data_IF_259163633201
#
_entry.id   IF_259163633201
#
_cell.length_a   1.000
_cell.length_b   1.000
_cell.length_c   1.000
_cell.angle_alpha   90.00
_cell.angle_beta   90.00
_cell.angle_gamma   90.00
#
_symmetry.space_group_name_H-M   'P 1'
#
loop_
_entity.id
_entity.type
_entity.pdbx_description
1 polymer ?
#
# COMPACT_ATOMS: atom_id res chain seq x y z
N UNK A 1 67.05 47.81 34.21
CA UNK A 1 66.42 47.36 33.12
C UNK A 1 65.71 46.36 32.97
N UNK A 2 64.47 46.63 32.57
CA UNK A 2 64.16 46.56 31.41
C UNK A 2 63.62 45.22 30.87
N UNK A 3 62.64 44.58 30.73
CA UNK A 3 61.27 45.04 30.00
C UNK A 3 60.25 43.72 30.58
N UNK A 4 59.08 44.15 30.33
CA UNK A 4 57.56 43.98 29.40
C UNK A 4 57.05 43.47 28.34
N UNK A 5 55.62 43.10 28.69
CA UNK A 5 55.14 42.14 27.91
C UNK A 5 55.00 40.47 27.80
N UNK A 6 53.86 40.07 27.09
CA UNK A 6 52.32 40.40 27.05
C UNK A 6 51.85 39.45 26.23
N UNK A 7 50.18 38.88 26.14
CA UNK A 7 49.27 38.46 25.65
C UNK A 7 48.78 37.03 25.84
N UNK A 8 47.91 37.34 26.05
CA UNK A 8 46.49 36.35 26.39
C UNK A 8 46.45 35.51 24.63
N UNK A 9 45.33 34.57 24.73
CA UNK A 9 45.63 33.58 23.29
C UNK A 9 44.52 32.25 24.05
N UNK A 10 43.46 32.49 24.41
CA UNK A 10 42.46 31.96 23.88
C UNK A 10 42.43 31.35 22.55
N UNK A 11 42.70 30.31 22.51
CA UNK A 11 42.49 29.15 21.51
C UNK A 11 41.08 28.77 21.22
N UNK A 12 40.52 29.69 20.24
CA UNK A 12 38.98 29.18 19.81
C UNK A 12 38.81 27.95 19.15
N UNK A 13 37.77 27.08 19.54
CA UNK A 13 37.78 25.47 18.83
C UNK A 13 37.72 26.54 17.23
N UNK A 14 38.17 26.10 16.69
CA UNK A 14 37.59 26.07 14.83
C UNK A 14 36.94 25.00 14.69
N UNK A 15 35.54 25.31 14.61
CA UNK A 15 34.61 24.58 13.73
C UNK A 15 35.44 24.11 12.51
N UNK A 16 35.78 22.59 13.11
CA UNK A 16 35.61 21.95 11.50
C UNK A 16 35.16 21.64 10.14
N UNK A 17 35.32 22.62 9.78
CA UNK A 17 34.44 22.27 8.43
C UNK A 17 34.10 20.92 7.92
N UNK A 18 33.11 20.97 7.28
CA UNK A 18 32.56 19.80 6.63
C UNK A 18 33.48 19.12 5.79
N UNK A 19 34.10 18.19 5.66
CA UNK A 19 34.48 17.39 4.38
C UNK A 19 33.74 17.56 3.09
N UNK A 20 34.05 18.11 1.55
CA UNK A 20 33.61 18.29 0.65
C UNK A 20 33.21 16.30 0.12
N UNK A 21 31.53 16.68 0.17
CA UNK A 21 30.86 15.01 0.47
C UNK A 21 30.13 14.75 1.37
N UNK A 22 29.71 15.62 2.60
CA UNK A 22 29.16 15.01 3.69
C UNK A 22 27.70 15.77 2.75
N UNK A 23 27.30 14.06 2.96
CA UNK A 23 25.49 14.00 3.02
C UNK A 23 24.85 14.19 4.02
N UNK A 24 23.78 14.97 4.32
CA UNK A 24 22.82 15.23 4.78
C UNK A 24 21.23 15.14 4.36
N UNK A 25 20.49 14.71 5.70
CA UNK A 25 19.12 14.50 5.39
C UNK A 25 18.45 15.05 6.16
N UNK A 26 17.57 16.01 5.33
CA UNK A 26 16.68 17.05 6.01
C UNK A 26 15.47 15.73 6.27
N UNK A 27 15.02 15.46 7.59
CA UNK A 27 13.50 15.32 8.38
C UNK A 27 12.44 15.93 8.66
N UNK A 28 12.04 15.99 7.88
CA UNK A 28 10.52 16.43 8.41
C UNK A 28 9.96 15.65 9.19
N UNK A 29 9.22 16.00 10.63
CA UNK A 29 8.40 15.09 11.34
C UNK A 29 7.11 15.71 11.39
N UNK A 30 5.71 14.67 11.26
CA UNK A 30 4.50 15.59 11.37
C UNK A 30 4.00 14.26 12.37
N UNK A 31 3.65 15.12 13.65
CA UNK A 31 3.00 14.01 14.18
C UNK A 31 1.78 14.08 14.77
N UNK A 32 0.56 13.55 14.72
CA UNK A 32 -1.02 13.60 15.15
C UNK A 32 -1.03 13.41 16.77
N UNK A 33 -1.19 14.33 17.32
CA UNK A 33 -1.65 14.46 18.98
C UNK A 33 -2.76 13.44 19.31
N UNK A 34 -3.38 13.07 18.60
CA UNK A 34 -5.26 12.38 19.37
C UNK A 34 -4.12 10.64 19.11
N UNK A 35 -5.17 10.11 20.24
CA UNK A 35 -4.61 8.37 19.88
C UNK A 35 -5.52 7.83 18.55
N UNK A 36 -4.65 6.97 17.65
CA UNK A 36 -5.17 6.68 16.47
C UNK A 36 -5.08 5.36 15.93
N UNK A 37 -4.68 4.46 17.07
CA UNK A 37 -4.38 3.41 16.82
C UNK A 37 -3.62 2.84 15.85
N UNK A 38 -2.19 3.57 15.85
CA UNK A 38 -1.33 3.57 14.90
C UNK A 38 -1.60 4.34 13.45
N UNK A 39 -2.68 5.02 12.97
CA UNK A 39 -3.53 5.35 11.94
C UNK A 39 -2.61 7.06 12.57
N UNK A 40 -2.31 7.59 11.07
CA UNK A 40 -1.96 9.26 10.88
C UNK A 40 -2.83 9.60 9.85
N UNK A 41 -3.61 10.77 10.02
CA UNK A 41 -5.05 11.83 9.76
C UNK A 41 -4.12 12.75 8.59
N UNK A 42 -3.83 12.76 7.38
CA UNK A 42 -3.50 13.46 6.62
C UNK A 42 -4.31 14.51 5.93
N UNK A 43 -5.77 14.71 6.43
CA UNK A 43 -6.55 15.81 6.40
C UNK A 43 -6.21 16.37 7.28
N UNK A 44 -5.35 16.14 8.69
CA UNK A 44 -5.82 16.93 9.99
C UNK A 44 -4.96 18.42 9.72
N UNK A 45 -5.10 19.11 9.71
CA UNK A 45 -4.48 20.84 9.79
C UNK A 45 -3.77 21.14 11.07
N UNK A 46 -4.01 20.12 12.10
CA UNK A 46 -3.42 20.47 13.29
C UNK A 46 -2.29 19.33 13.60
N UNK A 47 -1.21 19.66 13.39
CA UNK A 47 0.08 18.88 13.35
C UNK A 47 1.50 19.25 14.41
N UNK A 48 1.93 17.98 14.88
CA UNK A 48 2.96 18.86 15.45
C UNK A 48 4.43 19.00 14.75
N UNK A 49 4.82 19.60 14.17
CA UNK A 49 5.67 19.40 13.06
C UNK A 49 7.29 19.63 13.20
N UNK A 50 8.47 18.97 13.14
CA UNK A 50 9.92 19.60 13.62
C UNK A 50 10.46 19.41 12.35
N UNK A 51 11.37 19.98 11.55
CA UNK A 51 12.45 19.95 11.00
C UNK A 51 13.59 19.19 11.92
N UNK A 52 14.71 18.48 11.38
CA UNK A 52 15.68 17.67 12.11
C UNK A 52 16.69 17.38 10.44
N UNK A 53 17.91 17.76 10.98
CA UNK A 53 18.68 17.64 9.98
C UNK A 53 20.40 16.36 10.55
N UNK A 54 20.24 15.74 10.11
CA UNK A 54 21.15 13.83 10.21
C UNK A 54 22.50 14.32 9.45
N UNK A 55 23.24 14.55 10.23
CA UNK A 55 24.82 14.34 9.19
C UNK A 55 25.38 12.69 9.73
N UNK A 56 24.83 11.62 9.06
CA UNK A 56 25.56 10.61 10.01
C UNK A 56 24.14 9.12 10.04
N UNK A 57 25.06 8.16 11.12
CA UNK A 57 24.35 7.46 11.58
C UNK A 57 22.66 8.05 12.74
N UNK A 58 22.27 8.10 13.36
CA UNK A 58 21.48 8.23 14.00
C UNK A 58 19.86 7.80 14.48
N UNK A 59 19.61 7.40 15.31
CA UNK A 59 17.77 7.18 15.78
C UNK A 59 17.26 8.40 15.70
N UNK A 60 15.93 8.14 15.11
CA UNK A 60 14.98 9.01 15.49
C UNK A 60 13.70 8.65 16.15
N UNK A 61 13.38 8.78 17.42
CA UNK A 61 13.19 8.59 18.63
C UNK A 61 11.54 9.45 18.62
N UNK A 62 10.45 9.29 19.42
CA UNK A 62 9.42 10.21 19.92
C UNK A 62 9.06 10.23 21.28
N UNK A 63 9.26 11.19 21.67
CA UNK A 63 8.34 11.13 23.21
C UNK A 63 7.30 12.10 23.59
N UNK A 64 5.86 11.66 23.10
CA UNK A 64 4.62 12.38 23.18
C UNK A 64 4.39 12.88 22.19
N UNK A 65 4.27 13.66 21.47
CA UNK A 65 4.14 14.43 20.07
C UNK A 65 5.77 14.97 19.70
N UNK A 66 6.49 15.42 20.55
CA UNK A 66 7.80 15.04 20.11
C UNK A 66 9.06 14.24 19.61
N UNK A 67 9.39 14.76 18.55
CA UNK A 67 10.60 13.87 17.89
C UNK A 67 11.97 14.32 17.77
N UNK A 68 12.80 13.05 18.17
CA UNK A 68 14.30 13.65 18.42
C UNK A 68 15.29 12.94 17.76
N UNK A 69 16.32 13.63 17.41
CA UNK A 69 17.37 12.91 16.94
C UNK A 69 18.44 12.22 18.23
N UNK A 70 18.36 10.99 18.28
CA UNK A 70 19.96 10.58 19.14
C UNK A 70 20.78 9.68 18.48
N UNK A 71 21.83 10.08 19.14
CA UNK A 71 22.96 9.36 18.63
C UNK A 71 22.70 7.60 18.70
N UNK A 72 23.48 6.42 17.46
CA UNK A 72 23.36 5.31 17.33
C UNK A 72 23.18 4.51 18.77
N UNK A 73 24.23 5.16 19.42
CA UNK A 73 24.81 4.46 20.69
C UNK A 73 24.03 4.69 21.89
N UNK A 74 23.56 5.82 22.01
CA UNK A 74 22.37 6.47 22.97
C UNK A 74 21.39 5.85 23.55
N UNK A 75 21.12 5.33 24.78
CA UNK A 75 19.86 4.44 25.21
C UNK A 75 18.81 5.21 25.04
N UNK A 76 17.73 4.84 24.12
CA UNK A 76 16.54 5.79 24.36
C UNK A 76 15.98 6.07 25.43
N UNK A 77 15.16 7.29 25.73
CA UNK A 77 14.38 7.80 27.25
C UNK A 77 13.23 6.76 27.39
N UNK A 78 12.90 6.25 28.79
CA UNK A 78 11.71 5.51 29.29
C UNK A 78 10.33 5.56 28.61
N UNK A 79 9.77 5.16 28.01
CA UNK A 79 8.46 5.47 27.22
C UNK A 79 8.64 5.96 26.47
N UNK A 80 9.83 6.40 25.60
CA UNK A 80 10.03 6.91 24.37
C UNK A 80 9.69 5.75 22.94
N UNK A 81 8.82 6.23 21.85
CA UNK A 81 8.58 5.54 20.91
C UNK A 81 9.56 5.64 19.98
N UNK A 82 10.12 3.95 19.67
CA UNK A 82 11.52 4.52 18.66
C UNK A 82 10.81 4.28 16.94
N UNK A 83 11.43 5.40 16.69
CA UNK A 83 10.49 5.47 15.20
C UNK A 83 11.12 4.89 13.93
N UNK A 84 12.20 4.98 13.75
CA UNK A 84 13.08 4.48 12.37
C UNK A 84 14.99 4.78 12.95
N UNK A 85 15.71 4.72 11.93
CA UNK A 85 17.38 4.86 12.07
C UNK A 85 17.66 5.17 10.92
N UNK A 86 18.82 6.11 10.90
CA UNK A 86 19.58 6.18 9.44
C UNK A 86 20.63 5.48 9.92
N UNK A 87 20.93 5.14 8.71
CA UNK A 87 22.60 3.76 8.79
C UNK A 87 23.73 4.38 7.82
N UNK A 88 24.51 5.10 8.04
CA UNK A 88 25.93 5.36 7.20
C UNK A 88 26.44 3.88 7.16
N UNK A 89 26.53 3.54 5.42
CA UNK A 89 27.17 2.82 5.11
C UNK A 89 28.00 2.97 3.56
N UNK A 90 29.09 3.14 3.42
CA UNK A 90 29.79 3.15 2.31
C UNK A 90 29.47 4.34 1.84
N UNK A 91 29.30 5.37 2.76
CA UNK A 91 29.52 7.10 2.07
C UNK A 91 27.74 7.52 1.72
N UNK A 92 27.13 5.65 2.29
CA UNK A 92 25.40 6.49 1.27
C UNK A 92 24.59 5.69 2.71
N UNK A 93 23.27 6.81 3.12
CA UNK A 93 22.65 7.09 3.68
C UNK A 93 20.94 6.04 3.47
N UNK A 94 20.98 5.19 4.49
CA UNK A 94 20.19 4.07 4.97
C UNK A 94 19.03 4.34 5.55
N UNK A 95 17.95 4.08 5.56
CA UNK A 95 16.48 4.35 6.77
C UNK A 95 16.27 2.47 7.06
N UNK A 96 16.18 1.98 8.13
CA UNK A 96 16.25 0.92 8.62
C UNK A 96 15.79 1.09 10.01
N UNK A 97 14.65 -0.52 10.36
CA UNK A 97 13.81 -0.18 11.43
C UNK A 97 14.59 0.57 13.22
N UNK A 98 13.93 0.47 14.00
CA UNK A 98 14.64 0.79 14.96
C UNK A 98 15.02 -0.36 16.09
N UNK A 99 16.15 -0.40 16.98
CA UNK A 99 16.89 -1.14 17.86
C UNK A 99 16.33 -1.14 19.12
N UNK A 100 15.75 -2.06 19.94
CA UNK A 100 16.19 -3.79 19.82
C UNK A 100 14.40 -3.93 18.70
N UNK A 101 15.05 -4.93 17.22
CA UNK A 101 13.99 -5.16 16.63
C UNK A 101 12.68 -5.18 17.23
N UNK A 102 12.76 -6.64 17.98
CA UNK A 102 11.39 -6.92 18.97
C UNK A 102 10.20 -5.79 19.38
N UNK A 103 10.97 -4.49 19.97
CA UNK A 103 10.03 -3.30 20.29
C UNK A 103 9.81 -2.38 18.84
N UNK A 104 10.46 -2.69 17.48
CA UNK A 104 10.46 -1.86 16.71
C UNK A 104 9.15 -1.93 16.09
N UNK A 105 8.12 -0.24 15.78
CA UNK A 105 7.17 -0.50 14.89
C UNK A 105 7.29 -0.80 13.60
N UNK A 106 6.28 -1.74 13.00
CA UNK A 106 6.66 -2.01 11.02
C UNK A 106 6.76 -0.09 10.24
N UNK A 107 7.58 0.12 9.36
CA UNK A 107 8.25 0.94 8.91
C UNK A 107 6.91 0.78 7.27
N UNK A 108 6.06 2.10 7.48
CA UNK A 108 5.49 2.11 6.42
C UNK A 108 5.92 3.31 5.56
N UNK A 109 5.67 3.09 4.13
CA UNK A 109 6.00 3.75 3.16
C UNK A 109 4.59 4.51 2.96
N UNK A 110 4.66 5.60 2.44
CA UNK A 110 3.22 6.34 2.41
C UNK A 110 3.26 6.70 0.65
N UNK A 111 2.77 5.99 -0.16
CA UNK A 111 2.02 5.62 -1.16
C UNK A 111 1.94 6.85 -2.07
N UNK A 112 0.99 7.77 -1.28
CA UNK A 112 0.13 8.69 -1.80
C UNK A 112 1.68 10.09 -2.50
N UNK A 113 2.87 10.28 -1.14
CA UNK A 113 4.39 10.56 -1.74
C UNK A 113 5.11 10.25 -2.29
N UNK A 114 4.80 9.20 -3.21
CA UNK A 114 6.00 8.04 -4.18
C UNK A 114 5.37 8.23 -5.29
N UNK A 115 6.26 8.36 -6.42
CA UNK A 115 6.09 8.60 -8.17
C UNK A 115 5.23 8.83 -8.72
N UNK A 116 4.59 9.21 -9.17
CA UNK A 116 3.44 10.25 -9.93
C UNK A 116 2.73 8.90 -10.83
N UNK A 117 3.36 7.91 -11.04
CA UNK A 117 2.78 6.65 -11.78
C UNK A 117 2.28 5.67 -11.53
N UNK A 118 2.74 5.50 -9.61
CA UNK A 118 1.87 5.04 -8.24
C UNK A 118 3.07 3.99 -7.79
N UNK A 119 3.01 3.02 -6.89
CA UNK A 119 4.09 2.54 -6.49
C UNK A 119 3.82 1.14 -6.93
N UNK A 120 5.52 0.46 -8.04
CA UNK A 120 5.04 -1.19 -7.81
C UNK A 120 4.78 -1.71 -6.85
N UNK A 121 3.61 -2.98 -7.27
CA UNK A 121 3.50 -3.80 -6.05
C UNK A 121 4.13 -5.41 -6.96
N UNK A 122 4.80 -5.87 -5.70
CA UNK A 122 5.53 -7.54 -6.08
C UNK A 122 5.16 -8.56 -5.05
N UNK A 123 5.26 -9.49 -5.46
CA UNK A 123 4.93 -11.03 -4.19
C UNK A 123 5.25 -10.45 -2.80
N UNK A 124 4.51 -11.24 -1.96
CA UNK A 124 4.52 -11.11 -0.49
C UNK A 124 4.71 -9.55 -0.18
N UNK A 125 4.71 -8.18 -0.77
CA UNK A 125 4.18 -6.99 -0.20
C UNK A 125 2.95 -7.27 0.71
N UNK A 126 3.57 -6.24 1.52
CA UNK A 126 1.64 -5.77 2.42
C UNK A 126 1.84 -4.71 2.39
N UNK A 127 0.57 -4.16 1.90
CA UNK A 127 -0.31 -2.66 1.87
C UNK A 127 -1.46 -3.13 3.00
N UNK A 128 -1.27 -1.62 3.19
CA UNK A 128 -2.36 -1.23 4.45
C UNK A 128 -3.38 -0.10 4.45
N UNK A 129 -4.36 -0.25 4.32
CA UNK A 129 -5.23 0.98 3.83
C UNK A 129 -6.00 0.72 5.34
N UNK A 130 -6.21 2.25 6.59
CA UNK A 130 -6.65 2.64 7.55
C UNK A 130 -6.14 1.18 8.46
N UNK A 131 -6.91 0.37 8.95
CA UNK A 131 -6.72 -0.53 9.63
C UNK A 131 -6.72 -2.06 9.28
N UNK A 132 -6.87 -1.87 7.96
CA UNK A 132 -6.63 -3.42 7.60
C UNK A 132 -5.58 -3.29 6.16
N UNK A 133 -4.67 -4.65 6.14
CA UNK A 133 -3.80 -5.37 5.67
C UNK A 133 -4.05 -5.86 4.82
N UNK A 134 -3.59 -6.05 3.67
CA UNK A 134 -3.40 -7.50 2.46
C UNK A 134 -2.24 -7.97 2.31
N UNK A 135 -1.67 -9.02 2.21
CA UNK A 135 -0.45 -9.42 1.51
C UNK A 135 -0.75 -9.62 -0.09
N UNK A 136 -0.01 -9.48 -0.87
CA UNK A 136 0.63 -9.64 -2.26
C UNK A 136 0.60 -11.32 -2.58
N UNK A 137 -0.48 -11.90 -2.62
CA UNK A 137 0.09 -12.94 -2.51
C UNK A 137 0.35 -13.71 -4.05
N UNK A 138 0.13 -13.21 -4.77
CA UNK A 138 0.67 -13.84 -6.31
C UNK A 138 0.29 -12.82 -7.33
N UNK A 139 1.18 -12.35 -8.16
CA UNK A 139 1.23 -11.20 -8.87
C UNK A 139 1.30 -12.10 -10.62
N UNK A 140 0.39 -12.36 -11.37
CA UNK A 140 0.73 -12.41 -12.71
C UNK A 140 0.60 -11.31 -13.59
N UNK A 141 1.60 -11.69 -14.46
CA UNK A 141 1.91 -10.09 -15.31
C UNK A 141 1.42 -10.60 -16.93
N UNK A 142 1.64 -11.59 -17.10
CA UNK A 142 1.66 -12.14 -18.31
C UNK A 142 0.73 -13.55 -18.33
N UNK A 143 0.39 -14.09 -19.26
CA UNK A 143 0.44 -15.95 -19.65
C UNK A 143 1.83 -16.35 -20.30
N UNK A 144 2.59 -16.77 -19.78
CA UNK A 144 3.53 -17.72 -20.55
C UNK A 144 3.08 -18.91 -21.39
N UNK A 145 3.86 -18.63 -22.70
CA UNK A 145 3.35 -19.97 -23.36
C UNK A 145 1.94 -20.75 -22.92
N UNK A 146 0.67 -20.20 -23.34
CA UNK A 146 -0.43 -20.67 -22.69
C UNK A 146 -0.80 -21.30 -21.79
N UNK A 147 -0.02 -21.51 -20.99
CA UNK A 147 -0.30 -22.18 -19.28
C UNK A 147 -0.28 -20.93 -18.74
N UNK A 148 -1.71 -21.06 -18.07
CA UNK A 148 -2.05 -20.05 -17.14
C UNK A 148 -1.67 -20.53 -15.76
N UNK A 149 -0.88 -19.47 -14.75
CA UNK A 149 -0.07 -19.76 -13.74
C UNK A 149 -1.27 -20.48 -12.66
N UNK A 150 -1.00 -21.26 -11.83
CA UNK A 150 -1.25 -21.96 -10.95
C UNK A 150 -2.02 -20.75 -10.09
N UNK A 151 -3.19 -20.75 -9.51
CA UNK A 151 -3.64 -20.29 -8.66
C UNK A 151 -3.41 -20.64 -6.67
N UNK A 152 -1.97 -19.52 -6.15
CA UNK A 152 -1.59 -20.60 -4.88
C UNK A 152 -2.36 -20.12 -3.64
N UNK A 153 -3.44 -21.18 -3.94
CA UNK A 153 -4.48 -21.32 -3.17
C UNK A 153 -4.33 -20.93 -1.21
N UNK A 154 -2.96 -21.58 -0.74
CA UNK A 154 -2.30 -21.69 0.06
C UNK A 154 -0.84 -21.56 0.63
N UNK A 155 -0.36 -21.29 2.04
CA UNK A 155 1.06 -21.13 2.35
C UNK A 155 1.61 -22.46 2.52
N UNK A 156 1.32 -23.56 2.45
CA UNK A 156 1.76 -24.27 3.19
C UNK A 156 1.85 -25.64 2.77
N UNK A 157 1.14 -25.65 1.42
CA UNK A 157 1.74 -26.79 0.36
C UNK A 157 0.64 -28.04 0.84
N UNK A 158 -0.35 -28.13 1.61
CA UNK A 158 -0.71 -28.73 2.22
C UNK A 158 -1.77 -29.66 1.46
N UNK A 159 -1.50 -31.22 1.45
CA UNK A 159 -2.29 -31.91 -0.27
C UNK A 159 -2.68 -33.04 1.07
N UNK A 160 -3.98 -33.58 1.36
CA UNK A 160 -4.20 -34.87 1.53
C UNK A 160 -4.03 -36.19 0.91
N UNK A 161 -3.34 -36.92 0.68
CA UNK A 161 -2.97 -38.34 0.00
C UNK A 161 -4.29 -39.00 -0.40
N UNK A 162 -4.50 -38.99 -1.49
CA UNK A 162 -4.61 -40.69 -2.09
C UNK A 162 -4.68 -41.91 -1.08
N UNK A 163 -5.60 -42.15 -0.78
CA UNK A 163 -5.43 -43.77 -0.29
C UNK A 163 -5.42 -44.68 -1.03
N UNK A 164 -4.21 -45.36 -2.02
CA UNK A 164 -4.59 -46.11 -2.91
C UNK A 164 -4.04 -47.71 -2.11
N UNK A 165 -4.03 -47.76 -0.35
CA UNK A 165 -2.72 -48.52 -0.04
C UNK A 165 -3.96 -49.54 0.85
N UNK A 166 -5.20 -49.81 1.01
CA UNK A 166 -5.93 -50.74 1.63
C UNK A 166 -7.38 -51.36 0.71
N UNK A 167 -6.67 -52.34 0.59
CA UNK A 167 -8.34 -53.40 -0.17
C UNK A 167 -8.68 -53.56 0.92
N UNK A 168 -9.73 -52.57 1.59
CA UNK A 168 -10.49 -52.70 2.83
C UNK A 168 -12.14 -52.67 2.41
N UNK A 169 -12.12 -53.69 2.07
CA UNK A 169 -13.89 -54.04 0.94
C UNK A 169 -15.19 -53.40 2.10
N UNK A 170 -14.75 -52.71 3.19
CA UNK A 170 -15.68 -51.60 4.45
C UNK A 170 -14.99 -50.45 4.25
N UNK A 171 -14.40 -49.48 3.77
CA UNK A 171 -14.46 -48.53 3.81
C UNK A 171 -15.34 -47.21 2.91
N UNK A 172 -16.24 -47.19 3.93
CA UNK A 172 -17.60 -45.95 3.56
C UNK A 172 -16.95 -44.80 3.41
N UNK A 173 -17.90 -43.93 2.17
CA UNK A 173 -17.63 -42.88 2.09
C UNK A 173 -18.56 -41.64 3.18
N UNK A 174 -18.33 -40.75 4.22
CA UNK A 174 -19.21 -39.85 4.91
C UNK A 174 -19.80 -39.41 4.26
N UNK A 175 -19.92 -39.06 2.91
CA UNK A 175 -21.21 -38.36 2.36
C UNK A 175 -22.04 -39.39 1.56
N UNK A 176 -21.87 -39.80 0.50
CA UNK A 176 -22.56 -40.79 -0.06
C UNK A 176 -23.69 -41.78 0.71
N UNK A 177 -22.41 -42.49 2.01
CA UNK A 177 -22.47 -43.55 2.41
C UNK A 177 -22.24 -45.01 1.21
N UNK A 178 -21.57 -44.90 0.35
CA UNK A 178 -21.25 -46.41 -0.28
C UNK A 178 -19.75 -46.31 -0.08
N UNK A 179 -19.95 -47.97 -0.26
CA UNK A 179 -18.22 -48.49 0.26
C UNK A 179 -17.35 -48.24 -1.05
N UNK A 180 -16.09 -48.71 -0.72
CA UNK A 180 -15.37 -48.39 -2.05
C UNK A 180 -14.61 -47.32 -2.55
N UNK A 181 -13.46 -47.57 -3.46
CA UNK A 181 -13.51 -46.45 -4.12
C UNK A 181 -13.66 -46.99 -5.49
N UNK A 182 -13.98 -45.70 -6.40
CA UNK A 182 -14.20 -45.97 -7.78
C UNK A 182 -13.14 -46.03 -8.63
N UNK A 183 -13.03 -46.45 -9.31
CA UNK A 183 -11.41 -46.31 -10.17
C UNK A 183 -11.11 -44.91 -10.36
N UNK A 184 -12.09 -44.10 -11.06
CA UNK A 184 -11.97 -42.45 -10.90
C UNK A 184 -12.41 -42.08 -9.89
N UNK A 185 -12.70 -42.35 -8.81
CA UNK A 185 -13.03 -41.66 -7.87
C UNK A 185 -12.52 -42.15 -6.27
N UNK A 186 -11.32 -42.03 -6.04
CA UNK A 186 -10.88 -42.55 -4.74
C UNK A 186 -10.95 -42.06 -3.34
N UNK A 187 -10.98 -42.59 -2.29
CA UNK A 187 -11.37 -42.29 -1.00
C UNK A 187 -10.10 -41.64 -0.02
N UNK A 188 -10.72 -40.08 0.06
CA UNK A 188 -9.64 -39.47 0.63
C UNK A 188 -9.56 -39.66 2.25
N UNK A 189 -8.78 -39.43 3.33
CA UNK A 189 -9.03 -38.27 4.46
C UNK A 189 -8.33 -36.96 4.45
N UNK A 190 -9.08 -36.32 4.29
CA UNK A 190 -8.88 -34.43 4.11
C UNK A 190 -8.77 -33.47 4.96
N UNK A 191 -9.25 -34.63 6.50
CA UNK A 191 -9.20 -33.13 7.72
C UNK A 191 -8.51 -34.48 9.07
N UNK A 192 -8.69 -34.14 10.02
CA UNK A 192 -8.65 -34.58 11.21
C UNK A 192 -9.41 -35.91 11.49
N UNK A 193 -10.80 -35.48 10.81
CA UNK A 193 -11.94 -36.44 11.84
C UNK A 193 -11.28 -37.95 11.49
N UNK A 194 -12.14 -38.74 12.75
CA UNK A 194 -11.20 -40.75 12.70
C UNK A 194 -12.69 -41.61 12.85
N UNK A 195 -12.40 -42.73 12.63
CA UNK A 195 -13.31 -43.42 12.63
C UNK A 195 -14.31 -43.69 11.02
N UNK A 196 -15.21 -43.78 11.27
CA UNK A 196 -16.55 -43.75 10.23
C UNK A 196 -16.83 -42.59 9.85
N UNK A 197 -15.80 -41.63 9.82
CA UNK A 197 -16.70 -40.21 9.19
C UNK A 197 -14.99 -39.55 8.81
N UNK A 198 -13.86 -40.64 8.94
CA UNK A 198 -12.53 -40.48 8.25
C UNK A 198 -12.39 -40.16 6.78
N UNK A 199 -12.95 -40.65 5.89
CA UNK A 199 -12.84 -41.31 4.63
C UNK A 199 -14.15 -40.43 3.99
N UNK A 200 -13.70 -39.87 2.70
CA UNK A 200 -14.63 -39.51 1.45
C UNK A 200 -14.18 -39.34 -0.03
N UNK A 201 -15.22 -39.72 -0.73
CA UNK A 201 -14.91 -40.04 -2.29
C UNK A 201 -14.03 -38.34 -2.63
N UNK A 202 -13.60 -38.19 -3.03
CA UNK A 202 -12.86 -37.05 -4.24
C UNK A 202 -13.82 -36.11 -4.35
N UNK A 203 -14.49 -36.84 -5.48
CA UNK A 203 -15.90 -36.36 -6.15
C UNK A 203 -16.80 -35.86 -5.20
N UNK A 204 -17.28 -36.47 -4.47
CA UNK A 204 -18.54 -36.00 -2.83
C UNK A 204 -17.61 -34.68 -2.62
N UNK A 205 -16.71 -35.07 -1.93
CA UNK A 205 -15.99 -33.67 -1.44
C UNK A 205 -15.82 -32.30 -2.24
N UNK A 206 -15.57 -32.52 -3.38
CA UNK A 206 -15.59 -31.40 -4.38
C UNK A 206 -16.81 -30.96 -4.89
N UNK A 207 -17.81 -31.99 -4.88
CA UNK A 207 -19.35 -31.35 -5.15
C UNK A 207 -19.82 -30.57 -3.67
N UNK A 208 -19.74 -31.43 -2.87
CA UNK A 208 -19.82 -30.53 -1.65
C UNK A 208 -19.11 -28.89 -1.67
N UNK A 209 -17.73 -28.94 -1.36
CA UNK A 209 -17.27 -27.64 -1.73
C UNK A 209 -17.60 -26.65 -2.73
N UNK A 210 -17.36 -27.11 -4.03
CA UNK A 210 -18.07 -26.14 -5.15
C UNK A 210 -19.63 -25.36 -4.33
N UNK A 211 -20.29 -26.26 -4.02
CA UNK A 211 -21.51 -25.69 -3.37
C UNK A 211 -21.91 -24.69 -2.29
N UNK A 212 -20.74 -24.55 -1.74
CA UNK A 212 -20.10 -23.80 -0.57
C UNK A 212 -19.28 -22.97 -0.75
N UNK A 213 -18.11 -22.74 -1.63
CA UNK A 213 -17.29 -21.93 -2.29
C UNK A 213 -18.05 -20.52 -2.79
N UNK A 214 -19.55 -20.84 -3.49
CA UNK A 214 -19.78 -19.12 -3.72
C UNK A 214 -19.30 -18.08 -4.59
N UNK A 215 -18.75 -19.31 -5.69
CA UNK A 215 -17.83 -18.37 -6.43
C UNK A 215 -18.36 -18.02 -7.76
N UNK A 216 -19.30 -16.71 -8.18
CA UNK A 216 -20.02 -16.45 -8.43
C UNK A 216 -19.32 -16.06 -9.87
N UNK A 217 -19.52 -17.11 -11.12
CA UNK A 217 -19.37 -16.90 -12.29
C UNK A 217 -19.24 -14.99 -12.99
N UNK A 218 -18.41 -14.52 -12.57
CA UNK A 218 -18.42 -13.18 -12.62
C UNK A 218 -17.89 -12.86 -13.78
N UNK A 219 -18.64 -12.31 -15.40
CA UNK A 219 -17.38 -12.40 -16.40
C UNK A 219 -16.69 -10.95 -16.06
N UNK A 220 -16.42 -10.88 -14.93
CA UNK A 220 -15.70 -9.76 -14.44
C UNK A 220 -14.48 -10.09 -14.52
N UNK A 221 -14.27 -11.66 -14.20
CA UNK A 221 -13.03 -12.18 -13.83
C UNK A 221 -12.45 -12.49 -12.12
N UNK A 222 -13.05 -12.32 -11.45
CA UNK A 222 -12.38 -12.02 -9.64
C UNK A 222 -13.81 -12.49 -9.23
N UNK A 223 -13.05 -13.30 -8.30
CA UNK A 223 -13.74 -13.83 -7.20
C UNK A 223 -13.37 -13.91 -5.57
N UNK A 224 -13.88 -14.34 -4.52
CA UNK A 224 -13.50 -14.22 -3.33
C UNK A 224 -12.93 -15.97 -3.16
N UNK A 225 -11.92 -16.29 -2.44
CA UNK A 225 -11.55 -17.65 -2.31
C UNK A 225 -11.46 -17.51 -1.01
N UNK A 226 -12.69 -18.67 0.10
CA UNK A 226 -12.63 -19.20 0.93
C UNK A 226 -12.36 -20.07 2.05
N UNK A 227 -11.00 -20.06 2.24
CA UNK A 227 -10.24 -21.59 2.90
C UNK A 227 -11.67 -22.27 3.64
N UNK A 228 -12.32 -23.51 3.32
CA UNK A 228 -13.36 -24.03 4.10
C UNK A 228 -13.02 -24.96 4.86
N UNK A 229 -13.37 -25.31 5.91
CA UNK A 229 -13.47 -25.43 7.66
C UNK A 229 -13.99 -27.27 7.65
N UNK A 230 -13.70 -28.50 7.43
CA UNK A 230 -14.54 -29.39 7.77
C UNK A 230 -15.64 -29.18 9.16
N UNK A 231 -16.81 -29.45 9.03
CA UNK A 231 -18.60 -29.57 9.63
C UNK A 231 -18.38 -30.01 10.86
N UNK A 232 -17.62 -31.23 10.62
CA UNK A 232 -17.28 -32.37 11.78
C UNK A 232 -16.05 -31.66 12.91
N UNK A 233 -14.80 -31.51 12.29
CA UNK A 233 -13.22 -31.47 13.40
C UNK A 233 -13.00 -29.98 13.31
N UNK A 234 -13.65 -29.29 12.26
CA UNK A 234 -13.19 -27.53 12.34
C UNK A 234 -11.89 -27.50 11.36
N UNK A 235 -11.00 -28.76 11.57
CA UNK A 235 -9.87 -28.22 10.01
C UNK A 235 -10.28 -27.71 9.19
N UNK A 236 -8.66 -27.04 8.46
CA UNK A 236 -8.76 -26.59 7.15
C UNK A 236 -8.61 -27.53 6.36
N UNK A 237 -10.01 -27.78 5.28
CA UNK A 237 -9.66 -28.58 4.07
C UNK A 237 -8.32 -28.53 3.32
N UNK A 238 -7.72 -29.16 2.98
CA UNK A 238 -6.09 -29.19 1.99
C UNK A 238 -6.63 -28.32 0.70
N UNK A 239 -5.37 -27.43 0.09
CA UNK A 239 -5.86 -26.56 -0.86
C UNK A 239 -6.00 -27.69 -2.21
N UNK A 240 -4.86 -28.54 -1.89
CA UNK A 240 -4.25 -29.96 -2.95
C UNK A 240 -4.84 -31.04 -2.56
N UNK A 241 -5.15 -31.94 -3.32
CA UNK A 241 -4.73 -33.80 -3.11
C UNK A 241 -3.35 -34.14 -4.03
N UNK A 242 -2.85 -34.96 -3.56
CA UNK A 242 -1.75 -35.56 -4.28
C UNK A 242 -2.36 -37.06 -5.11
N UNK A 243 -1.91 -36.76 -5.86
CA UNK A 243 -2.57 -38.16 -6.61
C UNK A 243 -1.58 -38.98 -7.43
N UNK A 244 -1.91 -40.15 -8.16
CA UNK A 244 -0.60 -40.51 -8.89
C UNK A 244 -0.08 -39.91 -9.67
N UNK A 245 -1.14 -39.11 -10.81
CA UNK A 245 -0.45 -38.04 -11.71
C UNK A 245 -0.11 -37.11 -11.33
N UNK A 246 -0.05 -36.91 -9.52
CA UNK A 246 1.14 -35.47 -9.14
C UNK A 246 0.30 -34.89 -8.45
N UNK A 247 0.19 -33.89 -8.33
CA UNK A 247 -0.77 -32.65 -7.30
C UNK A 247 -1.73 -31.98 -8.10
N UNK A 248 -3.33 -32.26 -7.45
CA UNK A 248 -4.11 -31.30 -7.83
C UNK A 248 -4.98 -30.99 -7.35
N UNK A 249 -5.77 -29.45 -7.59
CA UNK A 249 -6.07 -28.51 -6.60
C UNK A 249 -7.77 -29.24 -6.13
N UNK A 250 -7.74 -29.71 -4.67
CA UNK A 250 -8.90 -30.35 -4.22
C UNK A 250 -10.48 -29.43 -4.77
N UNK A 251 -10.58 -27.65 -4.68
CA UNK A 251 -11.65 -27.03 -5.28
C UNK A 251 -11.20 -26.59 -6.59
N UNK A 252 -12.11 -26.90 -7.84
CA UNK A 252 -12.25 -26.31 -8.65
C UNK A 252 -12.58 -24.72 -8.47
N UNK A 253 -11.46 -23.79 -9.31
CA UNK A 253 -11.26 -22.47 -9.13
C UNK A 253 -11.88 -21.92 -10.82
N UNK A 254 -12.68 -20.80 -10.59
CA UNK A 254 -12.44 -19.83 -12.05
C UNK A 254 -11.28 -19.49 -12.45
N UNK A 255 -10.75 -19.63 -13.57
CA UNK A 255 -9.82 -19.43 -14.41
C UNK A 255 -9.95 -18.25 -14.30
N UNK A 256 -8.77 -17.26 -14.33
CA UNK A 256 -8.28 -16.09 -13.71
C UNK A 256 -7.86 -15.36 -15.00
N UNK A 257 -7.92 -14.73 -15.69
CA UNK A 257 -7.34 -13.79 -16.90
C UNK A 257 -6.16 -12.78 -16.56
N UNK A 258 -4.64 -13.48 -16.79
CA UNK A 258 -4.06 -12.40 -16.77
C UNK A 258 -3.96 -11.21 -17.15
N UNK A 259 -3.79 -9.97 -17.01
CA UNK A 259 -2.42 -9.77 -15.39
C UNK A 259 -3.71 -10.15 -14.78
N UNK A 260 -3.52 -10.79 -13.66
CA UNK A 260 -3.84 -10.74 -12.44
C UNK A 260 -3.13 -10.79 -10.99
N UNK A 261 -4.41 -9.95 -10.00
CA UNK A 261 -3.66 -10.05 -8.33
C UNK A 261 -4.45 -10.56 -7.43
N UNK A 262 -3.71 -11.50 -6.45
CA UNK A 262 -4.04 -12.05 -5.74
C UNK A 262 -4.14 -11.75 -4.23
N UNK A 263 -4.71 -11.00 -3.58
CA UNK A 263 -4.88 -10.39 -2.43
C UNK A 263 -5.27 -11.21 -1.01
N UNK A 264 -4.16 -11.66 -0.09
CA UNK A 264 -4.90 -12.09 1.39
C UNK A 264 -4.90 -11.03 2.09
N UNK A 265 -6.16 -11.51 2.62
CA UNK A 265 -6.55 -10.58 3.90
C UNK A 265 -5.85 -10.92 5.13
N UNK A 266 -5.29 -10.06 5.51
CA UNK A 266 -4.08 -10.69 7.08
C UNK A 266 -4.94 -9.84 7.80
N UNK A 267 -6.33 -9.80 8.89
CA UNK A 267 -6.75 -9.36 9.79
C UNK A 267 -6.72 -10.68 10.77
N UNK A 268 -6.24 -10.34 11.44
CA UNK A 268 -6.05 -11.03 12.84
C UNK A 268 -6.85 -11.63 14.09
N UNK A 269 -8.61 -10.55 13.78
CA UNK A 269 -9.21 -11.15 14.74
C UNK A 269 -10.12 -12.00 14.92
N UNK A 270 -9.88 -12.88 15.84
CA UNK A 270 -10.48 -13.82 15.97
C UNK A 270 -12.25 -13.69 16.30
N UNK A 271 -12.57 -12.88 15.89
CA UNK A 271 -14.14 -12.65 15.72
C UNK A 271 -14.48 -12.24 14.24
N UNK A 272 -13.37 -11.95 13.48
CA UNK A 272 -13.68 -11.55 11.97
C UNK A 272 -13.37 -12.77 10.90
N UNK A 273 -13.38 -14.08 11.85
CA UNK A 273 -13.46 -15.23 11.16
C UNK A 273 -13.98 -14.92 9.52
N UNK A 274 -14.93 -14.14 9.08
CA UNK A 274 -15.65 -14.22 7.89
C UNK A 274 -14.80 -13.54 6.78
N UNK A 275 -14.03 -13.01 7.04
CA UNK A 275 -12.69 -11.92 5.86
C UNK A 275 -11.73 -12.67 5.86
N UNK A 276 -10.99 -14.13 6.40
CA UNK A 276 -10.04 -14.68 5.93
C UNK A 276 -10.15 -15.44 4.65
N UNK A 277 -9.64 -14.77 3.70
CA UNK A 277 -9.69 -15.39 2.15
C UNK A 277 -8.85 -14.66 1.13
N UNK A 278 -8.50 -14.88 0.51
CA UNK A 278 -8.19 -14.51 -0.93
C UNK A 278 -8.96 -13.80 -2.31
N UNK A 279 -9.04 -12.93 -2.53
CA UNK A 279 -9.59 -11.85 -3.23
C UNK A 279 -8.56 -12.25 -4.67
N UNK A 280 -9.26 -12.75 -5.83
CA UNK A 280 -8.94 -12.81 -6.81
C UNK A 280 -9.40 -12.38 -8.13
N UNK A 281 -8.30 -11.35 -8.27
CA UNK A 281 -8.88 -9.87 -8.95
C UNK A 281 -8.27 -10.43 -10.49
N UNK A 282 -9.09 -10.24 -11.86
CA UNK A 282 -8.27 -10.51 -12.99
C UNK A 282 -8.42 -8.32 -13.07
N UNK A 283 -7.05 -8.62 -13.33
CA UNK A 283 -6.62 -6.92 -13.90
C UNK A 283 -6.60 -6.77 -15.57
N UNK A 284 -7.10 -7.92 -16.41
CA UNK A 284 -7.11 -8.14 -18.01
C UNK A 284 -8.22 -6.60 -18.34
N UNK A 285 -7.88 -6.13 -20.00
CA UNK A 285 -8.59 -5.21 -20.73
C UNK A 285 -8.20 -3.95 -19.36
N UNK A 286 -7.51 -3.42 -19.26
CA UNK A 286 -6.91 -2.28 -18.30
C UNK A 286 -8.06 -2.27 -17.50
N UNK A 287 -8.36 -3.03 -17.06
CA UNK A 287 -9.68 -2.88 -15.65
C UNK A 287 -8.77 -2.01 -13.94
N UNK A 288 -9.66 -1.19 -13.82
CA UNK A 288 -8.95 -0.45 -12.59
C UNK A 288 -8.84 -1.24 -11.20
N UNK A 289 -8.63 -1.67 -10.33
CA UNK A 289 -9.05 -2.31 -9.37
C UNK A 289 -9.17 -1.12 -8.61
N UNK A 290 -10.58 -1.06 -7.62
CA UNK A 290 -10.74 -0.43 -6.92
C UNK A 290 -11.08 -0.87 -5.28
N UNK A 291 -10.35 -0.04 -4.17
CA UNK A 291 -10.06 -1.10 -2.88
C UNK A 291 -10.26 0.14 -2.09
N UNK A 292 -12.10 0.12 -1.35
CA UNK A 292 -12.20 1.54 -0.55
C UNK A 292 -13.75 0.35 0.47
N UNK A 293 -14.35 1.28 1.47
CA UNK A 293 -15.36 1.34 2.16
C UNK A 293 -17.45 1.25 1.12
N UNK A 294 -16.47 1.72 -0.41
CA UNK A 294 -18.00 2.39 -0.84
C UNK A 294 -18.45 1.05 -1.39
N UNK A 295 -19.61 1.57 -1.96
CA UNK A 295 -20.91 0.21 -2.58
C UNK A 295 -19.63 0.07 -4.17
N UNK A 296 -19.30 0.88 -4.46
CA UNK A 296 -18.89 1.40 -5.70
C UNK A 296 -17.49 0.68 -5.76
N UNK A 297 -16.95 0.24 -5.03
CA UNK A 297 -15.36 -0.36 -4.96
C UNK A 297 -15.92 -1.93 -4.77
N UNK A 298 -14.76 -2.85 -6.04
CA UNK A 298 -14.23 -3.80 -6.64
C UNK A 298 -13.73 -4.92 -5.02
N UNK A 299 -13.10 -4.23 -4.21
CA UNK A 299 -13.48 -4.91 -2.81
C UNK A 299 -13.84 -4.23 -2.13
N UNK A 300 -14.80 -4.09 -1.41
CA UNK A 300 -15.44 -3.47 -0.41
C UNK A 300 -14.85 -4.23 0.98
N UNK A 301 -14.17 -3.03 1.66
CA UNK A 301 -13.92 -3.41 3.08
C UNK A 301 -14.57 -2.50 4.12
N UNK A 302 -15.58 -2.62 4.92
CA UNK A 302 -16.47 -2.19 5.71
C UNK A 302 -15.96 -1.61 7.06
N UNK A 303 -15.00 -0.83 7.02
CA UNK A 303 -14.14 -0.46 7.93
C UNK A 303 -14.34 1.07 8.40
N UNK A 304 -14.61 1.86 8.89
CA UNK A 304 -14.80 3.85 9.01
C UNK A 304 -13.43 3.72 8.88
N UNK A 305 -12.28 3.39 8.83
CA UNK A 305 -11.14 3.92 8.57
C UNK A 305 -10.39 4.24 7.49
N UNK A 306 -11.38 3.52 6.78
CA UNK A 306 -11.30 3.05 5.19
C UNK A 306 -12.02 4.54 3.83
N UNK A 307 -12.01 4.89 3.52
CA UNK A 307 -12.31 5.88 2.68
C UNK A 307 -12.83 5.03 1.85
N UNK A 308 -14.26 5.83 1.22
CA UNK A 308 -15.14 5.32 0.25
C UNK A 308 -14.52 4.23 -1.36
N UNK A 309 -13.56 5.27 -1.67
CA UNK A 309 -12.45 4.86 -2.80
C UNK A 309 -10.93 5.46 -2.24
N UNK A 310 -10.43 4.27 -1.57
CA UNK A 310 -9.27 4.56 -0.69
C UNK A 310 -7.80 4.36 -1.60
N UNK A 311 -8.06 3.51 -2.61
CA UNK A 311 -7.15 3.48 -3.08
C UNK A 311 -7.53 1.98 -4.73
N UNK A 312 -6.38 2.57 -5.38
CA UNK A 312 -6.83 1.75 -6.78
C UNK A 312 -4.80 0.81 -7.06
N UNK A 313 -5.45 0.09 -7.67
CA UNK A 313 -4.73 -0.88 -8.13
C UNK A 313 -4.89 -0.68 -9.99
N UNK A 314 -4.00 -0.56 -10.28
CA UNK A 314 -3.28 -1.15 -12.53
C UNK A 314 -2.50 -1.36 -12.53
N UNK A 315 -2.63 -2.10 -13.99
CA UNK A 315 -1.34 -2.34 -15.02
C UNK A 315 -1.10 -1.10 -15.85
N UNK A 316 0.61 -0.68 -15.46
CA UNK A 316 0.80 0.58 -15.92
C UNK A 316 2.18 -0.50 -16.52
N UNK A 317 3.01 -0.03 -18.01
CA UNK A 317 3.87 -0.35 -18.16
C UNK A 317 4.40 -1.62 -18.06
N UNK A 318 3.04 -2.69 -18.00
CA UNK A 318 3.44 -4.10 -17.48
C UNK A 318 3.81 -4.25 -17.00
N UNK A 319 3.44 -3.39 -15.42
CA UNK A 319 3.87 -3.30 -14.03
C UNK A 319 2.46 -3.21 -13.16
N UNK A 320 2.34 -4.04 -12.12
CA UNK A 320 0.45 -3.93 -11.37
C UNK A 320 1.33 -2.99 -10.30
N UNK A 321 0.85 -1.66 -10.25
CA UNK A 321 1.27 -0.42 -9.23
C UNK A 321 -0.42 -0.17 -8.50
N UNK A 322 0.30 -0.04 -7.37
CA UNK A 322 -0.95 1.00 -6.41
C UNK A 322 -0.66 2.35 -6.42
N UNK A 323 -1.75 3.20 -6.11
CA UNK A 323 -2.31 4.45 -6.32
C UNK A 323 -2.76 4.77 -5.24
N UNK A 324 -2.92 6.10 -4.14
CA UNK A 324 -3.71 6.33 -2.74
C UNK A 324 -4.13 7.50 -3.89
N UNK A 325 -5.97 7.14 -3.59
CA UNK A 325 -7.11 8.21 -3.83
C UNK A 325 -7.27 9.03 -3.01
N UNK A 326 -6.13 9.70 -2.44
CA UNK A 326 -5.93 11.01 -1.66
C UNK A 326 -7.27 10.52 -0.01
N UNK A 327 -6.64 9.13 0.20
CA UNK A 327 -6.84 8.68 1.63
C UNK A 327 -6.96 9.37 2.42
N UNK A 328 -8.27 9.36 3.79
CA UNK A 328 -7.67 9.96 5.06
C UNK A 328 -6.49 9.44 5.98
N UNK A 329 -6.62 8.30 5.58
CA UNK A 329 -5.11 8.01 6.77
C UNK A 329 -4.12 7.07 5.67
N UNK A 330 -4.34 7.48 5.06
CA UNK A 330 -3.09 7.19 4.00
C UNK A 330 -3.30 5.64 3.31
N UNK A 331 -2.47 5.23 1.90
CA UNK A 331 -2.16 4.04 1.58
C UNK A 331 -0.65 3.41 1.50
N UNK A 332 -0.69 2.22 2.31
CA UNK A 332 1.25 2.16 2.91
C UNK A 332 1.51 1.11 2.29
N UNK A 333 2.68 0.87 2.16
CA UNK A 333 3.43 -0.31 1.80
C UNK A 333 4.66 -0.75 2.83
N UNK A 334 4.26 -1.76 3.67
CA UNK A 334 5.85 -2.33 4.16
C UNK A 334 6.64 -2.45 4.22
N UNK A 335 7.55 -2.01 4.61
CA UNK A 335 9.30 -1.86 3.99
C UNK A 335 9.57 -3.50 4.71
N UNK A 336 10.21 -3.99 3.82
CA UNK A 336 10.98 -5.45 4.66
C UNK A 336 12.40 -5.49 4.34
N UNK A 337 12.79 -4.48 3.96
CA UNK A 337 14.77 -4.18 4.04
C UNK A 337 14.77 -2.58 4.04
N UNK A 338 15.97 -2.90 5.09
CA UNK A 338 16.68 -1.57 4.51
C UNK A 338 16.26 -0.82 3.30
N UNK A 339 16.05 0.96 3.66
CA UNK A 339 15.79 1.49 2.05
C UNK A 339 16.85 2.85 1.89
N UNK A 340 18.04 2.58 0.58
CA UNK A 340 18.87 3.62 0.32
C UNK A 340 17.57 4.93 0.09
N UNK A 341 18.38 5.89 0.86
CA UNK A 341 18.01 7.03 -0.22
C UNK A 341 18.63 7.48 -1.09
N UNK A 342 17.97 8.20 -2.15
CA UNK A 342 18.37 8.90 -3.23
C UNK A 342 18.36 10.48 -2.77
N UNK A 343 19.15 10.79 -3.81
CA UNK A 343 18.74 12.35 -4.37
C UNK A 343 17.79 13.31 -4.72
N UNK A 344 17.63 12.32 -5.81
CA UNK A 344 16.40 12.49 -6.50
C UNK A 344 14.78 12.63 -5.88
N UNK A 345 14.39 12.08 -4.40
CA UNK A 345 13.40 11.63 -4.35
C UNK A 345 13.48 11.62 -2.42
N UNK A 346 12.63 12.69 -2.68
CA UNK A 346 11.58 12.77 -1.08
C UNK A 346 11.14 11.34 -0.54
N UNK A 347 11.09 10.80 0.30
CA UNK A 347 10.12 9.88 0.74
C UNK A 347 9.81 9.95 2.31
N UNK A 348 8.13 9.49 2.51
CA UNK A 348 7.87 9.64 3.20
C UNK A 348 7.48 7.99 3.82
N UNK A 349 7.72 8.29 5.48
CA UNK A 349 7.49 6.96 5.88
C UNK A 349 6.58 7.11 7.37
N UNK A 350 5.91 6.53 7.73
CA UNK A 350 4.85 6.08 8.60
C UNK A 350 5.16 5.66 9.25
N UNK A 351 5.15 6.06 10.64
CA UNK A 351 5.46 4.75 12.07
C UNK A 351 4.65 5.12 13.45
N UNK A 352 3.63 4.24 13.78
CA UNK A 352 2.13 4.56 14.33
C UNK A 352 1.50 6.04 13.98
N UNK A 353 1.58 7.04 14.31
CA UNK A 353 0.95 8.42 14.58
C UNK A 353 1.91 9.47 14.02
N UNK A 354 3.24 9.04 13.44
CA UNK A 354 3.77 10.06 13.09
C UNK A 354 4.37 9.63 11.92
N UNK A 355 4.64 10.63 10.94
CA UNK A 355 5.18 10.58 9.61
C UNK A 355 6.80 11.28 9.16
N UNK A 356 7.22 10.37 8.70
CA UNK A 356 8.79 11.11 8.24
C UNK A 356 8.84 11.18 6.84
N UNK A 357 9.13 12.38 6.68
CA UNK A 357 9.43 12.92 4.98
C UNK A 357 10.91 13.16 5.72
N UNK A 358 11.91 12.44 4.21
CA UNK A 358 13.28 12.51 4.37
C UNK A 358 13.28 12.72 2.94
N UNK A 359 14.51 13.97 2.63
CA UNK A 359 15.02 14.24 1.36
C UNK A 359 17.07 14.18 1.83
N UNK A 360 17.56 13.85 1.33
CA UNK A 360 18.70 13.87 0.57
C UNK A 360 19.17 15.26 0.68
N UNK A 361 19.72 16.08 0.72
CA UNK A 361 20.77 17.33 0.83
C UNK A 361 21.86 16.90 0.53
N UNK A 362 22.49 17.56 -0.64
CA UNK A 362 23.52 17.30 -1.58
C UNK A 362 24.46 18.94 -1.01
N UNK A 363 25.20 19.05 0.24
CA UNK A 363 25.62 20.54 -0.12
C UNK A 363 26.56 20.71 -1.17
N UNK A 364 25.78 21.47 -1.51
CA UNK A 364 26.06 22.41 -2.99
C UNK A 364 27.38 23.30 -2.75
N UNK A 365 28.59 22.39 -3.32
CA UNK A 365 29.43 23.82 -3.30
C UNK A 365 29.17 24.87 -3.67
N UNK A 366 29.03 25.91 -2.68
CA UNK A 366 29.44 27.42 -3.21
C UNK A 366 30.11 27.75 -4.17
N UNK A 367 29.63 27.95 -5.04
CA UNK A 367 30.35 28.31 -6.75
C UNK A 367 30.06 29.97 -5.88
N UNK A 368 31.44 30.45 -5.26
CA UNK A 368 31.22 31.39 -5.38
C UNK A 368 31.46 31.84 -6.90
N UNK A 369 30.45 32.56 -7.95
CA UNK A 369 30.28 33.73 -8.51
C UNK A 369 31.12 34.70 -8.16
N UNK A 370 32.04 35.29 -9.01
CA UNK A 370 32.64 36.00 -8.77
C UNK A 370 31.82 37.54 -8.92
N UNK A 371 31.17 38.32 -8.00
CA UNK A 371 30.58 39.56 -8.47
C UNK A 371 30.96 40.11 -9.91
N UNK A 372 30.16 40.56 -10.77
CA UNK A 372 30.30 40.79 -11.85
C UNK A 372 30.90 42.63 -11.40
N UNK A 373 32.05 42.56 -11.59
CA UNK A 373 32.96 44.01 -11.43
C UNK A 373 32.68 45.11 -12.34
N UNK A 374 31.87 46.29 -11.36
CA UNK A 374 30.87 47.18 -12.16
C UNK A 374 32.36 47.64 -12.99
N UNK A 375 32.27 48.03 -13.96
CA UNK A 375 33.29 48.86 -14.63
C UNK A 375 32.19 49.89 -14.98
N UNK A 376 32.81 50.96 -14.97
CA UNK A 376 32.15 52.24 -14.69
C UNK A 376 31.72 52.56 -16.48
N UNK A 377 31.04 52.13 -16.84
CA UNK A 377 31.13 52.81 -18.48
C UNK A 377 30.11 53.99 -18.24
N UNK A 378 30.25 55.10 -19.04
CA UNK A 378 29.67 56.38 -19.58
C UNK A 378 28.29 56.39 -19.40
N UNK A 379 27.75 57.66 -19.49
CA UNK A 379 26.29 58.39 -19.59
C UNK A 379 25.85 58.36 -21.15
N UNK A 380 24.97 57.56 -21.55
CA UNK A 380 24.76 57.56 -22.36
C UNK A 380 23.23 56.40 -22.80
N UNK A 381 23.32 55.65 -22.38
CA UNK A 381 22.16 54.59 -22.17
C UNK A 381 21.07 54.98 -21.35
N UNK A 382 20.78 55.67 -20.89
CA UNK A 382 19.57 55.99 -20.27
C UNK A 382 18.29 56.27 -20.89
N UNK A 383 18.86 56.45 -22.84
CA UNK A 383 16.95 56.81 -23.56
C UNK A 383 16.59 55.15 -24.01
N UNK A 384 17.16 54.51 -24.08
CA UNK A 384 16.62 53.11 -24.70
C UNK A 384 16.12 52.30 -23.64
N UNK A 385 16.02 52.74 -22.59
CA UNK A 385 15.15 51.80 -21.42
C UNK A 385 13.89 52.75 -20.86
N UNK A 386 13.56 54.34 -21.87
CA UNK A 386 12.47 55.12 -21.17
C UNK A 386 11.25 54.76 -22.62
N UNK A 387 11.88 54.52 -23.78
CA UNK A 387 10.60 54.29 -24.78
C UNK A 387 10.06 52.90 -25.06
N UNK A 388 10.64 51.89 -24.29
CA UNK A 388 9.75 50.38 -24.18
C UNK A 388 8.74 50.33 -23.22
N UNK A 389 8.46 51.42 -22.34
CA UNK A 389 7.38 51.51 -21.60
C UNK A 389 6.04 52.19 -21.88
N UNK A 390 5.77 52.75 -22.70
CA UNK A 390 4.80 53.85 -23.17
C UNK A 390 4.34 53.40 -24.76
N UNK A 391 4.47 52.07 -25.03
CA UNK A 391 3.77 51.64 -26.43
C UNK A 391 3.44 50.21 -26.02
N UNK A 392 2.58 49.80 -25.93
CA UNK A 392 1.98 48.48 -26.17
C UNK A 392 0.48 47.82 -25.15
N UNK A 393 -0.25 48.99 -25.55
CA UNK A 393 -1.63 48.55 -25.14
C UNK A 393 -2.82 49.14 -26.42
N UNK A 394 -3.47 47.96 -26.87
CA UNK A 394 -4.75 48.10 -27.33
C UNK A 394 -5.00 47.95 -28.49
N UNK A 395 -5.52 46.89 -28.99
CA UNK A 395 -6.37 46.18 -30.06
C UNK A 395 -5.99 47.06 -32.06
N UNK A 396 -6.39 45.35 -32.66
CA UNK A 396 -7.26 45.39 -34.22
C UNK A 396 -8.20 44.46 -34.05
N UNK A 397 -9.72 44.82 -34.10
CA UNK A 397 -10.69 44.01 -34.64
C UNK A 397 -10.79 44.67 -35.89
N UNK A 398 -11.51 43.31 -36.45
CA UNK A 398 -12.03 43.36 -37.83
C UNK A 398 -12.87 42.04 -38.36
N UNK A 399 -14.06 41.88 -38.66
CA UNK A 399 -14.80 42.63 -39.00
C UNK A 399 -16.09 41.82 -39.55
N UNK A 400 -17.28 42.77 -39.72
CA UNK A 400 -18.42 42.72 -39.86
C UNK A 400 -19.31 41.39 -40.89
N UNK A 401 -20.63 40.98 -41.50
CA UNK A 401 -21.39 41.29 -41.58
C UNK A 401 -22.88 40.17 -41.76
N UNK A 402 -23.95 41.04 -41.32
CA UNK A 402 -25.50 39.75 -42.01
C UNK A 402 -26.64 39.93 -40.60
N UNK A 403 -27.50 40.51 -40.92
CA UNK A 403 -28.42 40.56 -40.07
C UNK A 403 -29.60 40.62 -41.05
N UNK A 404 -31.41 40.55 -40.55
CA UNK A 404 -32.08 39.72 -40.02
C UNK A 404 -33.37 38.95 -40.72
N UNK A 405 -34.43 38.94 -40.02
CA UNK A 405 -34.96 38.46 -38.64
C UNK A 405 -35.87 37.17 -38.89
N UNK A 406 -36.43 37.04 -37.46
CA UNK A 406 -38.01 36.68 -37.12
C UNK A 406 -38.62 35.45 -36.57
N UNK A 407 -39.35 35.49 -35.34
CA UNK A 407 -40.23 35.05 -34.45
C UNK A 407 -39.70 34.66 -33.01
N UNK A 408 -40.13 35.41 -32.48
CA UNK A 408 -41.39 34.91 -31.37
C UNK A 408 -41.61 33.75 -30.59
N UNK A 409 -41.71 33.54 -29.15
CA UNK A 409 -42.74 33.21 -28.16
C UNK A 409 -42.32 32.37 -27.81
N UNK A 410 -43.24 32.29 -26.28
CA UNK A 410 -43.82 31.49 -25.36
C UNK A 410 -43.42 30.89 -24.28
N UNK A 411 -43.60 31.76 -23.20
CA UNK A 411 -43.71 31.00 -21.25
C UNK A 411 -44.73 30.34 -21.44
N UNK A 412 -45.14 29.15 -20.21
CA UNK A 412 -45.54 29.32 -19.36
C UNK A 412 -45.89 27.92 -18.69
N UNK A 413 -45.33 27.42 -17.56
CA UNK A 413 -46.41 27.55 -16.22
C UNK A 413 -47.05 26.04 -15.53
N UNK A 414 -46.45 25.19 -15.12
CA UNK A 414 -47.15 24.83 -13.66
C UNK A 414 -47.61 23.58 -14.19
N UNK A 415 -47.53 22.65 -13.81
CA UNK A 415 -47.90 21.74 -12.76
C UNK A 415 -47.74 20.20 -11.49
N UNK A 416 -48.39 20.24 -10.25
CA UNK A 416 -47.73 19.51 -9.29
C UNK A 416 -47.39 17.97 -9.45
N UNK A 417 -46.68 18.11 -8.68
CA UNK A 417 -46.08 16.24 -7.85
C UNK A 417 -45.70 15.53 -6.78
N UNK A 418 -46.22 15.68 -5.77
CA UNK A 418 -45.68 15.13 -4.64
C UNK A 418 -45.42 13.61 -4.64
N UNK A 419 -44.59 13.07 -4.06
CA UNK A 419 -44.95 11.84 -3.25
C UNK A 419 -44.81 11.61 -2.22
N UNK A 420 -46.20 10.96 -1.55
CA UNK A 420 -45.46 10.36 -0.30
C UNK A 420 -44.88 9.19 0.32
N UNK A 421 -43.29 9.38 1.13
CA UNK A 421 -42.95 8.49 1.84
C UNK A 421 -43.51 8.01 3.11
N UNK A 422 -44.10 6.36 2.96
CA UNK A 422 -44.31 5.85 4.02
C UNK A 422 -43.20 4.95 4.76
N UNK A 423 -42.87 5.55 5.92
CA UNK A 423 -42.43 4.37 6.93
C UNK A 423 -42.80 3.10 7.12
N UNK A 424 -42.00 2.52 7.72
CA UNK A 424 -42.53 1.24 8.72
C UNK A 424 -41.97 1.37 9.75
N UNK A 425 -43.04 0.86 10.73
CA UNK A 425 -43.15 0.86 12.24
C UNK A 425 -41.97 -0.19 12.80
N UNK A 426 -41.59 0.69 14.01
CA UNK A 426 -40.96 -0.46 15.32
C UNK A 426 -41.99 -1.24 16.34
N UNK A 427 -42.45 -2.19 16.28
CA UNK A 427 -42.37 -3.58 17.22
C UNK A 427 -42.36 -4.87 17.22
N UNK A 428 -41.72 -5.35 17.91
CA UNK A 428 -41.12 -6.92 18.52
C UNK A 428 -39.76 -7.22 18.16
#
# INVERSE_FOLDING_TARGET
>A
LKRLGSGDSKRRKMDRMPSPGAQAVQIVSNTWARDSHDLFDFEALQLHTKNLTASGSVQCIRSGTDVQLLNEHATPPPGSDQLLRLVQRGGALWVDKALPPANSKKLWLVVRDLAPCGQKLTEGDIIKLGRFKFRIRQVAASACDGVQPELRLDDNCASCMIDVTKDDEHLTCRICLLDGHGEDDPLISPCLCKGSVEYVHLGCLRHWIRGRLNLSDNASGSYFYRPLACELCKGLYPAYVQGPDGRAPLAEVPKTKPPFIALENMVRDSMQHSSRGLHVISLADNKLLKLGRGHESDVRISDVSISRCHATIRVHEGQVVLEDNNSKFGTLIAMKKPRLLDTANTISIQVGRTVLSLSLQRYAEQVYSPMPQVVPGNAQDERALRLLLLTGSSREEGGFQGFPPDWQGGAAQGAQGTPQETQPDEEL
#
